data_IF_329900270279
#
_entry.id   IF_329900270279
#
_cell.length_a   1.000
_cell.length_b   1.000
_cell.length_c   1.000
_cell.angle_alpha   90.00
_cell.angle_beta   90.00
_cell.angle_gamma   90.00
#
_symmetry.space_group_name_H-M   'P 1'
#
loop_
_entity.id
_entity.type
_entity.pdbx_description
1 polymer ?
#
# COMPACT_ATOMS: atom_id res chain seq x y z
N UNK A 1 8.03 15.93 1.91
CA UNK A 1 6.71 15.76 2.42
C UNK A 1 6.91 14.69 3.84
N UNK A 2 6.02 14.95 4.88
CA UNK A 2 5.52 13.53 5.71
C UNK A 2 4.10 13.46 5.82
N UNK A 3 4.45 11.93 5.35
CA UNK A 3 3.01 11.39 5.36
C UNK A 3 2.74 10.55 6.75
N UNK A 4 1.97 10.38 7.44
CA UNK A 4 1.82 9.95 8.41
C UNK A 4 0.43 8.94 8.49
N UNK A 5 0.11 7.44 9.12
CA UNK A 5 -0.48 7.21 9.10
C UNK A 5 -1.18 6.24 10.73
N UNK A 6 -2.03 6.61 11.55
CA UNK A 6 -2.18 5.68 12.95
C UNK A 6 -2.91 4.67 12.34
N UNK A 7 -2.62 3.67 13.22
CA UNK A 7 -3.07 1.46 13.13
C UNK A 7 -2.89 0.95 14.51
N UNK A 8 -4.29 0.36 14.15
CA UNK A 8 -3.96 -1.18 15.17
C UNK A 8 -3.92 -2.22 14.17
N UNK A 9 -3.95 -3.57 14.85
CA UNK A 9 -3.60 -4.75 14.18
C UNK A 9 -4.62 -4.94 13.41
N UNK A 10 -5.54 -4.66 13.29
CA UNK A 10 -6.38 -4.55 12.17
C UNK A 10 -6.27 -4.38 11.02
N UNK A 11 -5.93 -3.17 10.99
CA UNK A 11 -5.03 -2.02 9.62
C UNK A 11 -4.23 -2.14 8.89
N UNK A 12 -3.02 -3.11 9.70
CA UNK A 12 -1.90 -3.19 9.37
C UNK A 12 -2.06 -4.02 7.50
N UNK A 13 -2.72 -4.40 7.29
CA UNK A 13 -2.74 -5.17 5.78
C UNK A 13 -3.12 -3.42 4.97
N UNK A 14 -4.14 -3.07 5.36
CA UNK A 14 -5.29 -1.75 5.27
C UNK A 14 -4.05 -1.02 4.55
N UNK A 15 -3.16 -0.67 5.71
CA UNK A 15 -1.85 0.30 5.84
C UNK A 15 -0.72 0.11 4.75
N UNK A 16 -1.03 -1.51 4.60
CA UNK A 16 0.13 -2.07 3.43
C UNK A 16 -0.18 -1.28 1.99
N UNK A 17 -1.42 -1.45 2.03
CA UNK A 17 -2.14 -1.42 0.65
C UNK A 17 -1.87 0.33 0.39
N UNK A 18 -2.12 1.05 1.23
CA UNK A 18 -2.22 2.48 1.59
C UNK A 18 -1.12 2.92 1.07
N UNK A 19 -0.48 2.40 2.17
CA UNK A 19 1.33 2.74 1.63
C UNK A 19 1.67 2.46 0.57
N UNK A 20 2.04 1.45 -0.24
CA UNK A 20 2.20 1.09 -1.29
C UNK A 20 0.91 2.34 -2.49
N UNK A 21 0.45 2.75 -2.49
CA UNK A 21 0.03 3.57 -3.57
C UNK A 21 0.05 5.09 -3.14
N UNK A 22 0.51 5.62 -1.82
CA UNK A 22 1.25 6.65 -1.26
C UNK A 22 3.00 6.87 -2.11
N UNK A 23 3.63 5.83 -2.01
CA UNK A 23 4.84 5.49 -2.47
C UNK A 23 4.88 5.42 -3.90
N UNK A 24 3.84 5.09 -5.03
CA UNK A 24 4.19 5.55 -5.76
C UNK A 24 4.10 6.33 -6.89
N UNK A 25 3.36 7.60 -6.05
CA UNK A 25 2.90 8.66 -6.75
C UNK A 25 3.82 9.44 -5.82
N UNK A 26 4.29 9.80 -4.74
CA UNK A 26 5.18 10.69 -3.78
C UNK A 26 6.59 9.49 -3.19
N UNK A 27 7.48 9.29 -4.10
CA UNK A 27 8.38 8.42 -3.97
C UNK A 27 9.15 8.95 -2.99
N UNK A 28 9.70 10.24 -2.65
CA UNK A 28 10.30 10.73 -2.03
C UNK A 28 10.01 11.52 -0.86
N UNK A 29 8.28 10.74 -0.40
CA UNK A 29 7.85 11.09 0.89
C UNK A 29 8.46 9.86 2.26
N UNK A 30 8.58 11.05 3.07
CA UNK A 30 8.90 10.51 4.68
C UNK A 30 7.51 9.61 4.78
N UNK A 31 7.58 8.28 5.09
CA UNK A 31 6.43 8.34 5.42
C UNK A 31 6.33 7.21 7.42
N UNK A 32 5.43 7.76 8.03
CA UNK A 32 5.69 7.49 9.23
C UNK A 32 4.58 6.66 9.92
N UNK A 33 4.45 5.63 10.74
CA UNK A 33 3.46 4.82 10.92
C UNK A 33 3.44 5.11 12.86
N UNK A 34 2.13 5.32 13.22
CA UNK A 34 1.91 5.43 14.68
C UNK A 34 1.05 4.53 14.92
N UNK A 35 0.99 3.50 16.50
CA UNK A 35 0.60 2.49 17.21
C UNK A 35 0.70 2.69 18.33
N UNK A 36 -0.05 1.72 19.13
CA UNK A 36 0.45 1.70 20.58
C UNK A 36 1.22 0.43 20.80
N UNK A 37 1.61 -0.03 19.92
CA UNK A 37 2.65 -1.52 19.67
C UNK A 37 3.55 -1.57 18.92
N UNK A 38 5.00 -2.02 18.81
CA UNK A 38 5.71 -2.18 17.63
C UNK A 38 5.24 -2.63 16.34
N UNK A 39 4.91 -2.08 15.62
CA UNK A 39 4.37 -1.98 14.51
C UNK A 39 5.78 -3.49 13.75
N UNK A 40 5.22 -4.72 12.99
CA UNK A 40 6.22 -5.53 11.91
C UNK A 40 6.87 -4.40 11.07
N UNK A 41 8.05 -4.21 10.83
CA UNK A 41 8.88 -3.13 9.77
C UNK A 41 7.81 -3.19 8.59
N UNK A 42 7.02 -2.35 8.16
CA UNK A 42 6.18 -2.50 6.94
C UNK A 42 7.60 -1.50 5.82
N UNK A 43 8.53 -2.10 5.29
CA UNK A 43 9.69 -1.81 4.44
C UNK A 43 10.37 -0.52 5.06
N UNK A 44 10.82 0.25 4.42
CA UNK A 44 11.38 1.50 4.94
C UNK A 44 10.79 2.50 6.09
N UNK A 45 9.10 2.23 6.57
CA UNK A 45 9.07 3.37 6.69
C UNK A 45 9.39 3.47 8.34
N UNK A 46 9.37 4.39 9.18
CA UNK A 46 9.85 4.84 10.45
C UNK A 46 8.48 4.32 11.18
N UNK A 47 8.33 3.91 12.38
CA UNK A 47 7.48 3.44 13.33
C UNK A 47 7.42 4.36 14.63
N UNK A 48 6.52 5.02 15.12
CA UNK A 48 6.51 5.76 16.45
C UNK A 48 5.93 4.87 17.16
N UNK A 49 5.90 4.67 18.55
CA UNK A 49 4.68 3.91 19.52
C UNK A 49 4.20 5.10 20.26
N UNK A 50 3.00 5.23 20.12
CA UNK A 50 2.17 6.22 21.33
C UNK A 50 1.61 5.20 22.35
N UNK A 51 1.61 5.35 23.18
CA UNK A 51 1.00 4.44 24.18
C UNK A 51 -0.17 5.21 24.57
N UNK A 52 -1.69 5.13 24.53
CA UNK A 52 -2.68 5.53 24.76
C UNK A 52 -2.96 4.66 26.01
N UNK A 53 -2.95 5.73 27.62
CA UNK A 53 -3.12 5.68 28.55
C UNK A 53 -4.63 5.64 28.99
N UNK A 54 -5.22 5.64 28.60
CA UNK A 54 -6.86 5.99 28.81
C UNK A 54 -7.76 5.32 27.78
N UNK A 55 -8.89 5.02 28.73
CA UNK A 55 -9.93 4.64 27.37
C UNK A 55 -10.39 5.61 26.65
N UNK A 56 -11.04 5.53 25.97
CA UNK A 56 -11.83 7.08 25.78
C UNK A 56 -13.22 6.55 25.03
N UNK A 57 -13.93 7.71 25.17
CA UNK A 57 -15.34 7.77 24.76
C UNK A 57 -15.86 6.88 23.33
N UNK A 58 -17.28 6.09 23.63
CA UNK A 58 -17.51 5.27 23.08
C UNK A 58 -18.81 5.69 22.34
N UNK A 59 -19.55 5.63 21.01
CA UNK A 59 -20.45 6.16 20.33
C UNK A 59 -22.05 5.06 21.04
N UNK A 60 -21.38 3.73 21.57
CA UNK A 60 -22.19 2.72 22.15
C UNK A 60 -21.14 1.46 22.41
N UNK A 61 -21.83 0.49 23.04
CA UNK A 61 -21.54 -0.63 23.26
C UNK A 61 -21.37 -1.54 22.13
N UNK A 62 -22.20 -1.11 20.68
CA UNK A 62 -21.62 -2.23 20.06
C UNK A 62 -20.40 -1.21 18.72
N UNK A 63 -19.89 -0.40 19.29
CA UNK A 63 -18.97 0.39 18.67
C UNK A 63 -17.57 -0.05 17.93
N UNK A 64 -17.53 -0.46 17.16
CA UNK A 64 -16.00 -1.08 16.72
C UNK A 64 -14.95 -0.19 16.42
N UNK A 65 -15.01 1.21 16.73
CA UNK A 65 -13.63 2.06 16.32
C UNK A 65 -13.02 1.76 17.76
N UNK A 66 -11.57 1.32 17.24
CA UNK A 66 -10.46 1.15 17.72
C UNK A 66 -9.85 2.66 18.83
N UNK A 67 -9.51 2.42 19.45
CA UNK A 67 -8.39 3.68 20.26
C UNK A 67 -7.89 3.69 19.29
N UNK A 68 -7.02 3.61 18.87
CA UNK A 68 -6.35 3.79 17.50
C UNK A 68 -6.47 4.99 16.68
N UNK A 69 -8.03 5.32 16.65
CA UNK A 69 -8.69 6.53 15.95
C UNK A 69 -8.36 7.90 16.58
N UNK A 70 -7.62 7.13 18.07
CA UNK A 70 -7.44 8.37 18.77
C UNK A 70 -6.16 9.33 18.84
N UNK A 71 -5.02 8.14 18.12
CA UNK A 71 -3.73 8.58 17.68
C UNK A 71 -3.88 9.97 17.16
N UNK A 72 -4.37 9.90 16.57
CA UNK A 72 -4.11 11.40 15.63
C UNK A 72 -4.18 12.69 16.42
N UNK A 73 -5.09 12.51 17.37
CA UNK A 73 -4.55 13.86 18.64
C UNK A 73 -3.79 14.01 19.47
N UNK A 74 -2.66 12.85 19.46
CA UNK A 74 -1.11 13.15 20.03
C UNK A 74 -0.19 12.64 18.80
N UNK A 75 -0.40 12.98 17.72
CA UNK A 75 0.52 13.60 16.73
C UNK A 75 1.38 14.65 16.80
N UNK A 76 1.12 15.71 17.67
CA UNK A 76 1.64 16.93 17.93
C UNK A 76 3.43 16.17 18.62
N UNK A 77 3.17 15.08 19.17
CA UNK A 77 4.42 14.46 19.93
C UNK A 77 5.48 13.68 18.64
N UNK A 78 5.34 13.71 17.65
CA UNK A 78 6.34 13.47 16.46
C UNK A 78 6.87 14.96 15.90
N UNK A 79 8.65 14.67 16.07
CA UNK A 79 8.97 15.66 15.76
C UNK A 79 9.34 15.86 14.48
N UNK A 80 8.28 16.97 13.35
CA UNK A 80 7.85 17.22 12.50
C UNK A 80 7.40 18.79 12.28
N UNK A 81 7.80 19.61 11.84
CA UNK A 81 6.94 21.03 11.82
C UNK A 81 5.93 20.85 10.87
N UNK A 82 5.45 19.89 9.77
CA UNK A 82 4.24 19.79 9.30
C UNK A 82 3.94 18.26 8.58
N UNK A 83 3.38 17.91 8.65
CA UNK A 83 2.55 16.40 8.01
C UNK A 83 1.52 16.64 7.25
N UNK A 84 0.96 14.97 6.56
CA UNK A 84 -0.07 14.85 6.01
C UNK A 84 -0.44 13.57 6.77
N UNK A 85 -1.94 13.86 7.48
CA UNK A 85 -2.45 12.81 8.27
C UNK A 85 -3.07 11.86 7.34
N UNK A 86 -3.29 11.03 7.22
CA UNK A 86 -4.38 9.79 6.10
C UNK A 86 -4.68 8.84 7.16
N UNK A 87 -5.35 8.55 7.06
CA UNK A 87 -6.46 7.24 7.81
C UNK A 87 -6.02 6.03 6.49
N UNK A 88 -5.62 4.87 7.21
CA UNK A 88 -5.17 3.93 6.47
C UNK A 88 -6.02 2.86 5.59
N UNK A 89 -7.12 3.34 5.19
CA UNK A 89 -8.32 3.13 4.51
C UNK A 89 -8.46 4.16 3.14
N UNK A 90 -7.07 4.39 2.49
CA UNK A 90 -7.61 5.08 1.65
C UNK A 90 -6.01 4.64 0.36
N UNK A 91 -6.64 5.11 -0.89
CA UNK A 91 -5.52 5.29 -2.01
C UNK A 91 -5.22 6.53 -2.20
N UNK A 92 -4.17 6.96 -2.56
CA UNK A 92 -3.49 8.34 -2.85
C UNK A 92 -3.31 7.55 -5.01
N UNK A 93 -3.66 8.50 -5.67
CA UNK A 93 -4.03 8.73 -7.07
C UNK A 93 -3.14 9.32 -7.73
N UNK A 94 -2.49 10.70 -6.91
CA UNK A 94 -2.02 11.47 -7.42
C UNK A 94 -0.77 12.13 -6.69
N UNK A 95 -0.06 12.78 -7.27
CA UNK A 95 1.21 13.44 -6.38
C UNK A 95 0.22 14.45 -5.34
N UNK A 96 1.26 14.75 -4.27
CA UNK A 96 0.01 15.42 -3.71
C UNK A 96 1.00 16.51 -3.37
N UNK A 97 1.96 17.27 -3.86
CA UNK A 97 2.77 18.73 -3.77
C UNK A 97 1.52 19.62 -4.22
N UNK A 98 0.83 19.44 -4.34
CA UNK A 98 -0.09 20.27 -4.22
C UNK A 98 -0.83 20.60 -3.19
N UNK A 99 -0.92 19.30 -2.17
CA UNK A 99 -2.11 19.91 -1.16
C UNK A 99 -0.82 19.35 0.25
N UNK A 100 0.62 19.18 -0.11
CA UNK A 100 1.62 19.77 0.70
C UNK A 100 1.87 21.56 0.68
N UNK A 101 1.81 21.96 -0.51
CA UNK A 101 2.06 23.51 -0.50
C UNK A 101 0.98 24.80 0.26
N UNK A 102 0.13 23.76 0.08
CA UNK A 102 -1.03 25.10 0.69
C UNK A 102 -0.86 25.49 1.70
N UNK A 103 -0.65 26.83 2.26
CA UNK A 103 -0.87 27.93 3.29
C UNK A 103 -1.55 26.82 4.54
N UNK A 104 -1.05 26.15 5.46
CA UNK A 104 -1.44 25.34 6.51
C UNK A 104 -1.17 26.08 7.87
N UNK A 105 -2.17 27.22 8.69
CA UNK A 105 -1.65 27.97 9.99
C UNK A 105 -1.79 26.59 10.75
N UNK A 106 -2.72 25.69 10.93
CA UNK A 106 -3.33 25.16 11.52
C UNK A 106 -3.48 23.49 11.26
N UNK A 107 -4.77 23.56 10.69
CA UNK A 107 -5.40 22.34 9.83
C UNK A 107 -5.90 22.71 8.75
N UNK A 108 -5.27 22.19 7.88
CA UNK A 108 -5.93 21.60 6.67
C UNK A 108 -6.91 20.36 6.19
N UNK A 109 -8.48 20.34 5.85
CA UNK A 109 -9.17 19.05 5.57
C UNK A 109 -10.10 19.42 4.73
N UNK A 110 -10.63 18.32 4.55
CA UNK A 110 -11.84 18.32 3.53
C UNK A 110 -13.46 18.58 4.50
N UNK A 111 -13.80 19.56 3.56
CA UNK A 111 -15.18 19.63 4.26
C UNK A 111 -16.49 18.37 4.40
N UNK A 112 -16.98 17.98 5.45
CA UNK A 112 -17.87 16.35 5.36
C UNK A 112 -19.14 17.26 4.38
N UNK A 113 -19.83 15.80 3.67
CA UNK A 113 -21.26 15.90 2.85
C UNK A 113 -22.16 16.37 3.58
N UNK A 114 -24.04 16.34 3.20
CA UNK A 114 -24.91 16.85 3.76
C UNK A 114 -24.75 16.49 5.38
N UNK A 115 -24.30 14.53 5.21
CA UNK A 115 -24.44 14.98 6.86
C UNK A 115 -23.89 15.42 7.89
N UNK A 116 -22.36 16.20 7.25
CA UNK A 116 -21.59 17.11 8.11
C UNK A 116 -22.19 18.29 8.34
N UNK A 117 -23.52 18.96 7.53
CA UNK A 117 -23.83 20.13 7.82
C UNK A 117 -24.90 19.95 9.12
N UNK A 118 -25.58 18.96 8.93
CA UNK A 118 -26.75 18.39 10.30
C UNK A 118 -25.31 18.93 11.56
N UNK A 119 -24.45 17.60 11.05
CA UNK A 119 -23.49 17.84 12.55
C UNK A 119 -22.88 18.70 13.20
N UNK A 120 -22.47 20.27 12.26
CA UNK A 120 -22.24 21.40 12.38
C UNK A 120 -23.21 22.06 13.29
N UNK A 121 -24.55 22.00 13.11
CA UNK A 121 -25.26 22.66 13.37
C UNK A 121 -25.69 22.33 14.98
N UNK A 122 -25.95 20.69 15.03
CA UNK A 122 -26.14 20.36 16.42
C UNK A 122 -25.02 20.50 17.23
N UNK A 123 -23.71 21.00 16.66
CA UNK A 123 -22.67 21.03 17.53
C UNK A 123 -22.15 22.44 17.72
N UNK A 124 -22.99 23.22 17.34
CA UNK A 124 -23.11 25.04 17.42
C UNK A 124 -21.84 25.24 16.11
N UNK A 125 -21.27 24.72 15.41
CA UNK A 125 -20.52 24.53 14.21
C UNK A 125 -20.49 25.90 13.29
N UNK A 126 -19.84 25.94 12.79
CA UNK A 126 -19.95 26.47 11.58
C UNK A 126 -20.00 25.88 10.25
N UNK A 127 -18.89 24.90 10.39
CA UNK A 127 -18.45 23.91 9.21
C UNK A 127 -18.26 22.42 10.14
N UNK A 128 -18.44 21.67 9.28
CA UNK A 128 -17.73 20.21 9.80
C UNK A 128 -16.93 19.83 8.71
N UNK A 129 -15.65 19.10 9.43
CA UNK A 129 -14.64 18.28 8.33
C UNK A 129 -14.48 17.33 8.75
N UNK A 130 -13.72 16.16 8.07
CA UNK A 130 -13.34 14.69 7.69
C UNK A 130 -11.60 15.03 8.19
N UNK A 131 -11.65 14.29 9.02
CA UNK A 131 -10.51 13.69 9.57
C UNK A 131 -9.54 12.88 8.90
N UNK A 132 -10.08 11.93 8.10
CA UNK A 132 -9.62 10.95 7.45
C UNK A 132 -8.69 11.59 6.80
N UNK A 133 -8.05 12.61 5.90
CA UNK A 133 -7.32 13.16 5.60
C UNK A 133 -6.69 14.35 6.23
N UNK A 134 -5.71 15.49 6.41
CA UNK A 134 -5.57 16.54 7.03
C UNK A 134 -4.09 16.64 6.87
N UNK A 135 -4.23 17.97 6.40
CA UNK A 135 -2.51 18.57 6.86
C UNK A 135 -2.37 19.22 7.73
N UNK A 136 -1.66 19.14 8.74
CA UNK A 136 -1.11 19.62 10.07
C UNK A 136 -0.22 20.24 10.16
N UNK A 137 -0.16 21.64 10.59
CA UNK A 137 0.92 22.74 11.19
C UNK A 137 1.30 22.03 12.54
N UNK A 138 2.48 21.10 13.01
CA UNK A 138 2.38 20.38 13.95
C UNK A 138 3.14 21.54 15.14
N UNK A 139 3.58 23.06 14.44
CA UNK A 139 4.80 23.63 15.93
C UNK A 139 3.15 24.35 15.82
N UNK A 140 2.15 24.97 15.06
CA UNK A 140 1.60 25.70 15.62
C UNK A 140 0.12 24.77 16.15
N UNK A 141 -0.02 23.56 16.13
CA UNK A 141 -0.72 22.89 17.31
C UNK A 141 0.00 22.89 18.13
N UNK A 142 1.31 22.78 18.57
CA UNK A 142 1.76 22.67 20.24
C UNK A 142 1.66 23.95 20.98
N UNK A 143 1.91 24.95 20.13
CA UNK A 143 1.67 26.24 20.77
C UNK A 143 0.04 26.31 21.38
N UNK A 144 -0.89 26.09 20.36
CA UNK A 144 -2.23 26.31 20.40
C UNK A 144 -2.13 24.95 21.47
N UNK A 145 -1.69 24.01 22.26
CA UNK A 145 -2.58 23.12 22.96
C UNK A 145 -3.20 22.06 22.45
N UNK A 146 -3.23 21.55 21.68
CA UNK A 146 -4.45 20.90 20.63
C UNK A 146 -4.57 20.42 21.43
N UNK A 147 -3.62 18.92 21.87
CA UNK A 147 -4.20 17.43 22.50
C UNK A 147 -4.44 17.83 23.65
N UNK A 148 -4.37 18.78 24.17
CA UNK A 148 -5.39 19.28 25.93
C UNK A 148 -6.27 19.64 25.43
N UNK A 149 -6.52 20.60 24.35
CA UNK A 149 -8.12 20.89 24.18
C UNK A 149 -9.37 19.86 23.14
N UNK A 150 -7.95 19.16 22.20
CA UNK A 150 -8.67 17.71 21.91
C UNK A 150 -9.37 17.30 23.60
N UNK A 151 -8.92 16.31 24.29
CA UNK A 151 -9.16 15.36 25.14
C UNK A 151 -10.12 16.62 26.07
N UNK A 152 -9.93 17.69 25.93
CA UNK A 152 -10.92 18.28 27.36
C UNK A 152 -12.21 18.16 26.55
N UNK A 153 -12.38 18.19 24.96
CA UNK A 153 -13.67 17.71 24.03
C UNK A 153 -14.33 16.31 24.81
N UNK A 154 -13.14 15.67 24.25
CA UNK A 154 -13.18 14.13 24.88
C UNK A 154 -14.03 13.67 25.95
N UNK A 155 -13.68 14.57 27.32
CA UNK A 155 -13.89 14.00 28.62
C UNK A 155 -14.94 15.37 28.78
N UNK A 156 -15.76 16.34 28.32
CA UNK A 156 -17.03 16.87 28.04
C UNK A 156 -18.02 15.96 28.25
N UNK A 157 -19.51 15.89 29.08
CA UNK A 157 -20.52 15.30 28.77
C UNK A 157 -21.46 16.10 27.86
N UNK A 158 -21.24 17.74 27.50
CA UNK A 158 -21.97 18.25 27.21
C UNK A 158 -21.91 17.75 25.14
N UNK A 159 -21.81 16.67 24.60
CA UNK A 159 -22.04 16.40 23.36
C UNK A 159 -22.91 15.10 23.50
N UNK A 160 -23.80 15.10 23.49
CA UNK A 160 -25.16 13.81 23.27
C UNK A 160 -24.13 12.30 22.44
N UNK A 161 -24.28 11.73 23.20
CA UNK A 161 -23.71 10.56 22.51
C UNK A 161 -23.77 10.22 20.50
N UNK A 162 -25.09 10.43 20.23
CA UNK A 162 -25.41 9.90 19.10
C UNK A 162 -25.14 11.12 18.49
N UNK A 163 -24.40 11.76 18.26
CA UNK A 163 -23.16 13.33 17.90
C UNK A 163 -22.10 13.17 17.71
N UNK A 164 -21.98 12.13 18.65
CA UNK A 164 -20.56 11.58 18.89
C UNK A 164 -19.90 11.12 17.86
N UNK A 165 -18.71 11.19 17.04
CA UNK A 165 -17.92 10.59 16.08
C UNK A 165 -16.37 10.64 16.79
N UNK A 166 -16.17 10.35 17.73
CA UNK A 166 -14.95 9.95 18.12
C UNK A 166 -13.50 11.11 18.07
N UNK A 167 -12.10 10.82 17.33
CA UNK A 167 -11.51 11.69 17.18
C UNK A 167 -11.91 13.26 16.48
N UNK A 168 -13.03 12.91 15.48
CA UNK A 168 -13.51 13.83 14.41
C UNK A 168 -14.09 14.65 15.67
N UNK A 169 -14.99 14.00 16.30
CA UNK A 169 -15.67 15.56 17.15
C UNK A 169 -14.85 16.48 17.73
N UNK A 170 -13.36 15.49 18.39
CA UNK A 170 -12.62 16.29 19.11
C UNK A 170 -11.96 17.23 18.24
N UNK A 171 -11.90 16.64 17.00
CA UNK A 171 -10.94 17.81 16.67
C UNK A 171 -11.83 19.10 15.90
N UNK A 172 -12.72 18.49 14.99
CA UNK A 172 -13.71 20.04 14.87
C UNK A 172 -14.23 20.44 16.07
N UNK A 173 -15.04 20.04 17.65
CA UNK A 173 -15.09 21.25 18.36
C UNK A 173 -13.86 21.78 18.24
N UNK A 174 -12.52 21.34 19.22
CA UNK A 174 -11.51 22.05 19.78
C UNK A 174 -11.05 23.12 18.56
N UNK A 175 -11.11 22.63 17.02
CA UNK A 175 -10.58 23.51 16.57
C UNK A 175 -11.35 24.80 16.16
N UNK A 176 -12.77 24.41 15.84
CA UNK A 176 -13.52 25.16 15.15
C UNK A 176 -13.33 26.24 14.35
N UNK A 177 -12.84 27.15 14.95
CA UNK A 177 -12.19 28.55 14.50
C UNK A 177 -10.65 28.68 13.31
N UNK A 178 -9.76 27.38 13.75
CA UNK A 178 -8.95 27.06 13.27
C UNK A 178 -8.37 25.95 11.88
N UNK A 179 -10.00 25.89 11.77
CA UNK A 179 -10.04 24.55 10.50
C UNK A 179 -9.91 25.08 9.17
N UNK A 180 -9.21 25.06 8.06
CA UNK A 180 -9.26 25.55 6.93
C UNK A 180 -9.74 24.30 6.02
N UNK A 181 -10.59 24.64 5.21
CA UNK A 181 -11.35 23.56 4.05
C UNK A 181 -10.84 23.73 2.38
N UNK A 182 -10.52 22.43 2.76
CA UNK A 182 -9.88 22.57 1.31
C UNK A 182 -10.31 21.88 0.31
N UNK A 183 -9.90 21.36 -0.92
CA UNK A 183 -11.03 20.45 -2.03
C UNK A 183 -11.20 19.30 -1.50
N UNK A 184 -12.56 19.05 -2.17
CA UNK A 184 -13.17 17.90 -1.76
C UNK A 184 -12.21 16.40 -2.58
N UNK A 185 -11.74 16.91 -3.35
CA UNK A 185 -10.42 15.80 -4.31
C UNK A 185 -9.67 15.38 -3.76
N UNK A 186 -9.27 15.50 -2.34
CA UNK A 186 -7.86 15.06 -1.27
C UNK A 186 -8.27 14.56 -0.26
N UNK A 187 -9.85 14.10 -0.13
CA UNK A 187 -10.64 13.11 0.31
C UNK A 187 -11.72 13.32 0.23
N UNK A 188 -11.89 11.85 -0.87
CA UNK A 188 -12.98 11.60 -2.07
C UNK A 188 -13.39 10.30 -1.42
N UNK A 189 -14.65 10.61 -0.93
CA UNK A 189 -15.53 9.29 -0.11
C UNK A 189 -15.82 8.55 -1.46
N UNK A 190 -15.24 7.10 -1.53
CA UNK A 190 -15.35 6.15 -2.57
C UNK A 190 -17.13 5.88 -2.28
N UNK A 191 -17.77 5.43 -3.03
CA UNK A 191 -19.20 4.77 -3.19
C UNK A 191 -20.32 5.45 -2.00
N UNK A 192 -19.66 6.47 -1.32
CA UNK A 192 -20.98 7.24 -0.56
C UNK A 192 -22.13 7.40 -1.49
N UNK A 193 -23.34 6.98 -0.31
CA UNK A 193 -24.81 7.13 -0.73
C UNK A 193 -24.56 8.61 -1.48
N UNK A 194 -24.33 9.58 -1.31
CA UNK A 194 -24.33 10.81 -1.63
C UNK A 194 -23.08 10.83 -2.95
N UNK A 195 -24.27 11.73 -3.62
CA UNK A 195 -23.69 12.76 -5.15
C UNK A 195 -22.09 13.03 -4.52
N UNK A 196 -20.94 12.68 -5.27
CA UNK A 196 -19.72 13.53 -5.06
C UNK A 196 -19.97 14.68 -6.22
N UNK A 197 -19.27 15.51 -5.83
CA UNK A 197 -19.62 17.23 -6.54
C UNK A 197 -18.14 16.68 -7.76
N UNK A 198 -17.21 15.88 -7.87
CA UNK A 198 -16.50 15.61 -8.62
C UNK A 198 -16.28 13.82 -9.27
N UNK A 199 -15.81 13.95 -10.44
CA UNK A 199 -15.36 12.49 -10.65
C UNK A 199 -14.60 11.74 -9.80
N UNK A 200 -14.51 10.08 -9.74
CA UNK A 200 -14.04 9.64 -8.68
C UNK A 200 -11.92 9.60 -9.33
N UNK A 201 -12.32 9.82 -10.80
CA UNK A 201 -10.74 9.97 -11.52
C UNK A 201 -10.43 11.32 -11.51
N UNK A 202 -10.49 12.55 -10.70
CA UNK A 202 -10.47 13.28 -10.46
C UNK A 202 -9.52 13.69 -8.90
N UNK A 203 -9.80 12.52 -8.09
CA UNK A 203 -9.70 12.35 -6.72
C UNK A 203 -8.13 12.36 -7.42
N UNK A 204 -7.36 12.88 -5.74
CA UNK A 204 -6.28 12.65 -5.37
C UNK A 204 -6.05 11.72 -4.67
N UNK A 205 -6.93 11.30 -3.85
CA UNK A 205 -6.92 10.41 -2.36
C UNK A 205 -8.41 9.92 -2.72
N UNK A 206 -8.86 8.39 -2.56
CA UNK A 206 -10.08 7.81 -2.27
C UNK A 206 -9.74 7.27 -1.18
N UNK A 207 -11.09 7.62 -0.47
CA UNK A 207 -11.41 7.12 1.49
C UNK A 207 -12.42 6.23 1.06
N UNK A 208 -11.98 4.74 1.47
CA UNK A 208 -13.31 3.69 1.56
C UNK A 208 -13.55 3.75 3.02
N UNK A 209 -14.72 4.69 3.19
CA UNK A 209 -15.24 4.55 5.00
C UNK A 209 -16.05 3.57 4.64
N UNK A 210 -16.66 3.06 6.23
CA UNK A 210 -17.46 2.14 6.55
C UNK A 210 -17.08 0.58 6.07
N UNK A 211 -18.30 0.22 5.34
CA UNK A 211 -18.50 -1.15 4.80
C UNK A 211 -17.78 -1.15 3.59
N UNK A 212 -17.51 -0.73 2.55
CA UNK A 212 -16.79 -0.37 1.81
C UNK A 212 -14.95 -0.19 1.94
N UNK A 213 -14.72 -1.12 2.73
CA UNK A 213 -12.75 -1.30 2.92
C UNK A 213 -12.58 -1.80 1.91
N UNK A 214 -13.34 -2.95 2.14
CA UNK A 214 -12.65 -4.27 0.70
C UNK A 214 -12.69 -3.91 -0.02
N UNK A 215 -13.24 -3.03 -0.39
CA UNK A 215 -12.97 -2.73 -2.21
C UNK A 215 -11.78 -1.96 -2.45
N UNK A 216 -10.82 -1.42 -1.24
CA UNK A 216 -9.05 -1.15 -1.19
C UNK A 216 -8.46 -2.33 -1.75
N UNK A 217 -8.90 -3.30 -1.45
CA UNK A 217 -7.66 -4.10 -1.68
C UNK A 217 -7.96 -4.78 -3.78
N UNK A 218 -9.75 -4.48 -4.27
CA UNK A 218 -10.16 -4.65 -5.49
C UNK A 218 -9.75 -3.47 -6.39
N UNK A 219 -9.60 -2.63 -6.06
CA UNK A 219 -9.25 -1.69 -6.67
C UNK A 219 -7.58 -0.78 -6.20
N UNK A 220 -6.73 -1.24 -5.33
CA UNK A 220 -5.46 -1.05 -5.31
C UNK A 220 -4.73 -2.02 -6.41
N UNK A 221 -3.92 -1.77 -7.01
CA UNK A 221 -2.39 -2.53 -8.09
C UNK A 221 -2.11 -3.57 -6.63
N UNK A 222 -2.44 -5.28 -7.41
CA UNK A 222 -2.05 -5.80 -6.19
C UNK A 222 -1.96 -5.93 -5.10
N UNK A 223 -3.64 -5.30 -4.21
CA UNK A 223 -4.16 -5.79 -2.75
C UNK A 223 -4.49 -6.82 -2.70
N UNK A 224 -4.46 -7.58 -3.63
CA UNK A 224 -4.63 -9.41 -2.90
C UNK A 224 -3.28 -10.21 -2.47
N UNK A 225 -2.06 -9.26 -2.83
CA UNK A 225 -0.60 -9.71 -2.55
C UNK A 225 -0.05 -9.00 -1.72
N UNK A 226 -0.82 -7.80 -1.12
CA UNK A 226 0.30 -6.80 -0.41
C UNK A 226 0.59 -7.32 0.36
N UNK A 227 0.21 -8.30 0.96
CA UNK A 227 1.42 -9.15 2.35
C UNK A 227 2.47 -9.68 2.15
N UNK A 228 2.49 -9.97 0.89
CA UNK A 228 3.62 -10.84 -0.50
C UNK A 228 4.97 -9.37 -0.23
N UNK A 229 4.00 -8.16 -0.46
CA UNK A 229 4.49 -6.80 -0.75
C UNK A 229 5.19 -6.42 0.12
N UNK A 230 5.19 -6.88 1.44
CA UNK A 230 5.88 -5.94 2.72
C UNK A 230 7.10 -7.20 2.56
N UNK A 231 7.12 -8.43 2.24
CA UNK A 231 8.72 -9.09 2.14
C UNK A 231 9.17 -8.74 1.00
N UNK A 232 8.70 -8.15 0.22
CA UNK A 232 9.56 -7.35 -0.88
C UNK A 232 10.00 -5.85 -0.41
N UNK A 233 9.23 -5.01 0.07
CA UNK A 233 9.71 -3.58 0.12
C UNK A 233 10.99 -3.21 0.79
N UNK A 234 11.75 -2.77 0.35
CA UNK A 234 13.21 -2.14 0.76
C UNK A 234 14.21 -3.13 0.47
N UNK A 235 13.76 -4.64 -0.29
CA UNK A 235 14.90 -5.98 -0.39
C UNK A 235 15.54 -5.89 -1.68
N UNK A 236 16.42 -6.94 -1.14
CA UNK A 236 17.46 -7.26 -2.67
C UNK A 236 16.31 -8.75 -2.82
N UNK A 237 15.85 -8.27 -4.61
CA UNK A 237 15.48 -9.66 -4.91
C UNK A 237 15.73 -10.10 -6.01
N UNK A 238 16.05 -11.79 -5.85
CA UNK A 238 16.31 -12.30 -7.07
C UNK A 238 15.13 -13.13 -7.92
N UNK A 239 14.97 -12.74 -9.32
CA UNK A 239 13.90 -13.10 -10.24
C UNK A 239 14.71 -14.26 -10.88
N UNK A 240 14.39 -15.30 -10.51
CA UNK A 240 14.92 -16.78 -11.10
C UNK A 240 14.06 -16.99 -12.20
N UNK A 241 14.56 -17.16 -13.68
CA UNK A 241 14.10 -17.29 -14.85
C UNK A 241 14.23 -19.26 -14.95
N UNK A 242 13.76 -19.29 -16.01
CA UNK A 242 13.56 -20.94 -17.03
C UNK A 242 14.48 -20.89 -17.96
N UNK A 243 15.45 -20.04 -18.36
CA UNK A 243 16.02 -20.26 -19.56
C UNK A 243 16.98 -20.95 -19.42
N UNK A 244 17.35 -21.64 -20.58
CA UNK A 244 18.74 -22.48 -20.54
C UNK A 244 20.22 -21.42 -20.41
N UNK A 245 20.46 -20.44 -20.82
CA UNK A 245 21.57 -19.75 -20.16
C UNK A 245 21.26 -19.49 -18.66
N UNK A 246 20.82 -20.34 -17.62
CA UNK A 246 20.94 -19.97 -16.71
C UNK A 246 22.28 -21.12 -15.91
N UNK A 247 22.63 -22.35 -16.88
CA UNK A 247 23.10 -22.95 -16.05
C UNK A 247 24.22 -23.12 -16.69
N UNK A 248 25.17 -23.50 -15.75
CA UNK A 248 27.07 -23.01 -16.03
C UNK A 248 27.55 -22.20 -15.86
N UNK A 249 26.76 -20.82 -15.18
CA UNK A 249 26.98 -19.43 -14.28
C UNK A 249 27.46 -19.41 -13.21
N UNK A 250 27.09 -21.16 -12.20
CA UNK A 250 27.37 -21.34 -10.68
C UNK A 250 27.00 -20.27 -10.28
N UNK A 251 25.95 -19.47 -10.14
CA UNK A 251 25.76 -18.68 -9.35
C UNK A 251 24.54 -18.69 -8.47
N UNK A 252 24.16 -20.07 -7.64
CA UNK A 252 23.48 -20.65 -7.22
C UNK A 252 23.38 -19.67 -5.75
N UNK A 253 24.74 -19.96 -5.42
CA UNK A 253 25.02 -19.18 -4.00
C UNK A 253 24.58 -17.46 -3.74
N UNK A 254 25.17 -16.94 -4.89
CA UNK A 254 24.72 -15.32 -5.23
C UNK A 254 23.02 -15.44 -4.79
N UNK A 255 22.61 -15.87 -5.79
CA UNK A 255 20.94 -15.93 -6.00
C UNK A 255 19.93 -16.54 -4.43
N UNK A 256 20.93 -16.90 -3.68
CA UNK A 256 20.50 -17.46 -2.48
C UNK A 256 21.11 -16.27 -1.08
N UNK A 257 21.83 -15.72 -1.69
CA UNK A 257 21.93 -14.72 -0.84
C UNK A 257 21.09 -12.94 -0.87
N UNK A 258 20.20 -13.43 -1.72
CA UNK A 258 19.28 -11.58 -1.75
C UNK A 258 18.41 -12.37 -0.70
N UNK A 259 17.26 -11.35 0.16
CA UNK A 259 16.44 -10.96 0.80
C UNK A 259 15.09 -11.82 0.46
N UNK A 260 14.62 -12.09 -0.74
CA UNK A 260 13.94 -12.48 -1.24
C UNK A 260 13.82 -13.12 -2.69
N UNK A 261 13.42 -14.12 -3.01
CA UNK A 261 13.76 -15.01 -4.02
C UNK A 261 12.21 -15.58 -4.60
N UNK A 262 12.44 -15.36 -5.73
CA UNK A 262 10.81 -15.43 -6.95
C UNK A 262 11.44 -16.83 -7.89
N UNK A 263 10.62 -17.52 -8.28
CA UNK A 263 10.40 -18.64 -9.27
C UNK A 263 9.40 -19.11 -9.65
N UNK A 264 9.07 -19.59 -10.79
CA UNK A 264 8.18 -19.98 -12.02
C UNK A 264 7.73 -21.32 -12.41
N UNK A 265 6.54 -21.86 -12.30
CA UNK A 265 6.13 -23.43 -12.74
C UNK A 265 6.76 -24.02 -12.86
N UNK A 266 7.43 -24.95 -13.55
CA UNK A 266 7.89 -26.06 -13.67
C UNK A 266 9.67 -26.15 -13.57
N UNK A 267 10.16 -24.60 -13.25
CA UNK A 267 11.35 -24.06 -12.74
C UNK A 267 12.37 -25.22 -11.78
N UNK A 268 12.08 -26.71 -11.18
CA UNK A 268 12.48 -27.42 -10.81
C UNK A 268 13.84 -26.79 -10.52
N UNK A 269 14.95 -27.37 -9.39
CA UNK A 269 15.79 -26.99 -8.62
C UNK A 269 16.70 -28.12 -9.13
N UNK A 270 16.77 -28.72 -10.62
CA UNK A 270 17.88 -29.93 -10.99
C UNK A 270 19.44 -29.90 -10.75
N UNK A 271 19.63 -28.34 -10.58
CA UNK A 271 21.66 -27.70 -10.61
C UNK A 271 21.05 -26.92 -9.26
N UNK A 272 21.45 -27.09 -8.10
CA UNK A 272 21.71 -26.40 -6.96
C UNK A 272 22.82 -25.21 -7.34
N UNK A 273 24.12 -25.36 -7.39
CA UNK A 273 25.24 -24.60 -8.29
C UNK A 273 24.87 -23.95 -9.17
N UNK A 274 24.17 -23.65 -10.00
CA UNK A 274 23.34 -22.86 -10.44
C UNK A 274 22.25 -21.74 -10.49
N UNK A 275 21.19 -22.39 -9.51
CA UNK A 275 20.17 -22.02 -9.33
C UNK A 275 19.70 -21.51 -7.85
N UNK A 276 20.03 -22.09 -7.33
CA UNK A 276 20.14 -21.60 -5.58
C UNK A 276 19.27 -22.34 -4.98
N UNK A 277 19.07 -22.59 -3.44
CA UNK A 277 17.93 -23.70 -3.08
C UNK A 277 16.62 -22.71 -2.19
N UNK A 278 16.73 -22.07 -2.09
CA UNK A 278 16.05 -21.02 -1.92
C UNK A 278 14.60 -20.34 -2.64
N UNK A 279 13.36 -20.24 -2.03
CA UNK A 279 12.37 -19.87 -2.85
C UNK A 279 11.48 -19.32 -2.09
N UNK A 280 10.82 -17.52 -2.11
CA UNK A 280 10.15 -17.38 -1.11
C UNK A 280 8.83 -17.54 -1.65
N UNK A 281 8.81 -17.09 -3.26
CA UNK A 281 7.73 -16.43 -3.73
C UNK A 281 7.98 -17.18 -5.24
N UNK A 282 7.05 -18.50 -5.27
CA UNK A 282 6.27 -19.29 -6.26
C UNK A 282 5.07 -18.94 -7.32
N UNK A 283 5.40 -18.08 -8.34
CA UNK A 283 4.69 -17.63 -9.35
C UNK A 283 4.37 -18.84 -10.21
N UNK A 284 2.62 -19.15 -10.42
CA UNK A 284 2.42 -20.53 -11.37
C UNK A 284 1.13 -19.74 -12.42
N UNK A 285 1.88 -20.40 -13.70
CA UNK A 285 1.04 -20.05 -14.68
C UNK A 285 1.03 -21.65 -15.70
N UNK A 286 0.76 -22.57 -14.68
CA UNK A 286 0.13 -23.79 -15.09
C UNK A 286 -0.30 -24.73 -13.66
N UNK A 287 -0.56 -25.49 -13.93
CA UNK A 287 -0.80 -26.71 -12.88
C UNK A 287 0.31 -27.01 -12.58
N UNK A 288 0.66 -27.65 -11.40
CA UNK A 288 1.64 -28.35 -11.03
C UNK A 288 0.98 -29.14 -9.57
N UNK A 289 2.18 -30.44 -9.19
CA UNK A 289 1.54 -31.19 -8.16
C UNK A 289 2.01 -30.44 -6.37
N UNK A 290 0.81 -30.67 -5.50
CA UNK A 290 0.94 -30.42 -4.36
C UNK A 290 2.69 -30.46 -3.95
N UNK A 291 3.31 -32.20 -4.41
CA UNK A 291 4.59 -32.19 -4.16
C UNK A 291 5.78 -31.49 -4.65
N UNK A 292 5.07 -31.24 -6.29
CA UNK A 292 6.34 -30.69 -6.74
C UNK A 292 6.36 -28.88 -6.25
N UNK A 293 5.05 -28.47 -5.62
CA UNK A 293 5.01 -27.09 -4.97
C UNK A 293 6.16 -27.29 -3.74
N UNK A 294 5.73 -28.98 -2.98
CA UNK A 294 6.75 -28.95 -1.71
C UNK A 294 7.86 -28.55 -1.75
N UNK A 295 8.29 -29.49 -3.10
CA UNK A 295 9.95 -29.03 -3.58
C UNK A 295 10.38 -27.86 -3.35
N UNK A 296 9.98 -26.91 -3.77
CA UNK A 296 10.21 -25.53 -4.25
C UNK A 296 9.80 -25.23 -2.51
N UNK A 297 9.50 -25.71 -1.77
CA UNK A 297 9.32 -25.04 0.22
C UNK A 297 9.05 -24.00 0.05
N UNK A 298 7.81 -22.80 -0.94
CA UNK A 298 7.88 -22.06 -0.89
C UNK A 298 7.23 -20.96 0.12
N UNK A 299 7.58 -19.69 0.81
CA UNK A 299 6.79 -18.96 1.85
C UNK A 299 5.42 -18.82 0.70
N UNK A 300 5.17 -18.22 0.11
CA UNK A 300 4.32 -18.33 -0.94
C UNK A 300 3.48 -18.92 -2.40
N UNK A 301 2.63 -18.85 -2.19
CA UNK A 301 2.43 -19.66 -3.72
C UNK A 301 1.18 -18.55 -4.41
N UNK A 302 1.87 -18.02 -5.86
CA UNK A 302 0.67 -17.29 -6.54
C UNK A 302 0.05 -17.55 -7.54
N UNK A 303 -1.49 -18.10 -8.16
CA UNK A 303 -1.64 -18.22 -9.60
C UNK A 303 -1.79 -17.36 -10.15
N UNK A 304 -1.07 -17.23 -11.24
CA UNK A 304 -1.17 -15.93 -12.21
C UNK A 304 -2.64 -15.38 -13.12
N UNK A 305 -3.51 -16.78 -12.84
CA UNK A 305 -4.79 -16.79 -13.00
C UNK A 305 -5.87 -17.47 -12.57
N UNK A 306 -6.74 -17.13 -12.08
CA UNK A 306 -8.07 -18.32 -11.66
C UNK A 306 -8.22 -19.49 -12.53
N UNK A 307 -7.95 -19.52 -13.55
CA UNK A 307 -8.02 -20.61 -14.63
C UNK A 307 -7.21 -22.16 -13.89
N UNK A 308 -5.98 -21.79 -12.83
CA UNK A 308 -5.06 -22.40 -12.58
C UNK A 308 -5.55 -22.65 -10.93
N UNK A 309 -5.69 -24.24 -10.65
CA UNK A 309 -6.63 -24.59 -9.65
C UNK A 309 -5.60 -24.75 -8.10
N UNK A 310 -4.06 -24.62 -8.13
CA UNK A 310 -2.95 -24.61 -7.20
C UNK A 310 -3.76 -23.97 -6.04
N UNK A 311 -2.91 -25.08 -5.16
CA UNK A 311 -3.59 -24.44 -3.33
C UNK A 311 -2.31 -22.81 -3.60
N UNK A 312 -3.27 -21.63 -2.99
CA UNK A 312 -2.13 -20.48 -3.02
C UNK A 312 -3.12 -19.31 -3.58
N UNK A 313 -2.48 -18.08 -3.44
CA UNK A 313 -3.24 -16.40 -4.01
C UNK A 313 -3.89 -16.71 -5.34
N UNK A 314 -4.32 -15.92 -6.03
CA UNK A 314 -4.88 -15.69 -7.03
C UNK A 314 -4.73 -14.15 -7.55
N UNK A 315 -3.86 -13.58 -8.78
CA UNK A 315 -3.55 -12.51 -9.20
C UNK A 315 -5.12 -12.21 -9.84
N UNK A 316 -5.50 -10.59 -9.09
CA UNK A 316 -6.11 -10.43 -10.23
C UNK A 316 -6.44 -10.00 -11.62
N UNK A 317 -7.12 -10.39 -12.84
CA UNK A 317 -7.33 -10.43 -14.25
C UNK A 317 -6.56 -8.71 -14.34
N UNK A 318 -7.00 -7.77 -13.98
CA UNK A 318 -6.96 -6.29 -14.35
C UNK A 318 -5.72 -6.04 -14.94
N UNK A 319 -4.77 -6.49 -14.07
CA UNK A 319 -3.11 -5.50 -13.98
C UNK A 319 -2.80 -6.34 -15.12
N UNK A 320 -2.80 -7.69 -15.35
CA UNK A 320 -2.72 -8.63 -16.10
C UNK A 320 -3.24 -7.84 -17.67
N UNK A 321 -4.59 -7.58 -17.37
CA UNK A 321 -5.32 -6.97 -19.29
C UNK A 321 -4.26 -5.89 -19.50
N UNK A 322 -4.19 -4.67 -18.67
CA UNK A 322 -3.62 -3.35 -18.67
C UNK A 322 -2.45 -4.08 -19.14
N UNK A 323 -1.41 -4.87 -18.75
CA UNK A 323 0.00 -5.17 -18.84
C UNK A 323 -0.41 -5.93 -21.01
N UNK A 324 -1.45 -6.50 -20.91
CA UNK A 324 -1.63 -7.32 -22.22
C UNK A 324 -2.03 -6.13 -23.49
N UNK A 325 -2.49 -5.01 -22.66
CA UNK A 325 -3.10 -3.93 -23.72
C UNK A 325 -1.54 -3.07 -24.53
N UNK A 326 -0.53 -2.80 -22.99
CA UNK A 326 0.58 -2.28 -23.51
C UNK A 326 2.06 -3.19 -24.18
N UNK A 327 1.85 -4.29 -23.94
CA UNK A 327 2.36 -5.54 -24.42
C UNK A 327 1.60 -5.75 -25.85
N UNK A 328 0.83 -5.62 -26.05
CA UNK A 328 0.43 -6.22 -27.22
C UNK A 328 -0.02 -7.78 -27.17
N UNK A 329 1.11 -8.59 -26.62
CA UNK A 329 0.85 -9.82 -25.79
C UNK A 329 0.54 -9.99 -24.53
N UNK A 330 0.65 -11.76 -24.47
CA UNK A 330 0.30 -12.06 -23.13
C UNK A 330 1.54 -11.79 -21.99
N UNK A 331 1.65 -10.80 -21.38
CA UNK A 331 3.09 -10.88 -20.08
C UNK A 331 3.55 -12.12 -20.18
N UNK A 332 4.85 -12.31 -19.84
CA UNK A 332 5.72 -13.42 -19.75
C UNK A 332 5.53 -13.75 -17.76
N UNK A 333 5.65 -14.72 -16.54
CA UNK A 333 5.28 -14.25 -15.70
C UNK A 333 6.52 -13.68 -14.90
N UNK A 334 7.85 -13.96 -16.10
CA UNK A 334 8.62 -12.69 -15.24
C UNK A 334 8.86 -11.37 -15.58
N UNK A 335 8.24 -11.00 -16.71
CA UNK A 335 7.14 -9.30 -16.35
C UNK A 335 6.52 -9.07 -15.48
N UNK A 336 5.42 -9.96 -15.18
CA UNK A 336 4.63 -9.78 -13.88
C UNK A 336 5.39 -9.75 -12.42
N UNK A 337 6.11 -10.74 -12.52
CA UNK A 337 7.07 -10.45 -11.09
C UNK A 337 7.90 -9.00 -11.22
N UNK A 338 8.66 -8.44 -11.82
CA UNK A 338 9.35 -7.99 -12.32
C UNK A 338 8.62 -6.36 -11.76
N UNK A 339 7.24 -6.32 -12.56
CA UNK A 339 6.43 -5.32 -12.20
C UNK A 339 5.85 -5.34 -11.04
N UNK A 340 5.41 -6.76 -10.13
CA UNK A 340 5.16 -6.31 -8.84
C UNK A 340 6.02 -5.88 -7.59
N UNK A 341 7.78 -6.78 -8.06
CA UNK A 341 8.72 -5.91 -7.29
C UNK A 341 8.66 -4.41 -7.94
N UNK A 342 8.69 -3.84 -8.81
CA UNK A 342 8.47 -2.64 -8.72
C UNK A 342 7.78 -1.81 -8.30
N UNK A 343 6.44 -2.37 -8.05
CA UNK A 343 5.29 -1.51 -7.32
C UNK A 343 5.21 -1.65 -5.98
N UNK A 344 6.03 -3.07 -5.41
CA UNK A 344 6.19 -2.83 -4.11
C UNK A 344 7.42 -2.36 -3.83
N UNK A 345 8.20 -1.75 -4.50
CA UNK A 345 9.36 -0.76 -4.17
C UNK A 345 10.27 -2.08 -3.39
N UNK A 346 11.10 -2.80 -4.06
CA UNK A 346 12.05 -3.92 -4.25
C UNK A 346 13.36 -2.49 -4.16
N UNK A 347 14.49 -2.89 -3.60
CA UNK A 347 15.86 -2.22 -3.07
C UNK A 347 16.44 -2.38 -4.46
N UNK A 348 16.90 -3.63 -4.95
CA UNK A 348 17.16 -3.59 -6.52
C UNK A 348 16.80 -5.25 -6.87
N UNK A 349 16.30 -5.08 -7.97
CA UNK A 349 16.22 -6.95 -8.54
C UNK A 349 17.37 -7.76 -9.50
N UNK A 350 17.42 -8.26 -9.35
CA UNK A 350 18.53 -8.91 -10.07
C UNK A 350 17.86 -10.24 -10.47
N UNK A 351 18.17 -10.68 -12.29
CA UNK A 351 17.66 -11.27 -13.22
C UNK A 351 17.97 -12.51 -13.16
N UNK A 352 17.92 -13.49 -13.02
CA UNK A 352 19.14 -14.60 -13.35
C UNK A 352 18.08 -15.67 -14.56
N UNK A 353 18.62 -16.50 -15.21
CA UNK A 353 18.49 -16.40 -16.39
C UNK A 353 17.04 -16.14 -16.94
N UNK A 354 17.34 -14.70 -17.39
CA UNK A 354 16.57 -14.15 -18.06
C UNK A 354 17.13 -13.65 -19.35
N UNK A 355 16.81 -14.41 -20.23
CA UNK A 355 17.84 -13.83 -22.23
C UNK A 355 16.69 -13.73 -22.85
N UNK A 356 15.72 -12.94 -22.36
CA UNK A 356 14.56 -12.47 -23.50
C UNK A 356 14.08 -13.37 -24.56
N UNK A 357 14.35 -14.38 -24.05
CA UNK A 357 13.70 -15.35 -25.14
C UNK A 357 14.98 -16.18 -26.47
N UNK A 358 16.22 -15.36 -26.02
CA UNK A 358 17.04 -15.80 -26.89
C UNK A 358 17.77 -17.25 -26.90
N UNK A 359 17.53 -18.31 -25.62
CA UNK A 359 17.26 -19.93 -25.38
C UNK A 359 15.66 -20.36 -24.98
N UNK A 360 15.34 -21.67 -25.79
CA UNK A 360 14.44 -22.07 -24.94
C UNK A 360 14.23 -22.37 -23.38
N UNK A 361 13.40 -22.49 -22.74
CA UNK A 361 12.80 -22.41 -21.21
C UNK A 361 13.28 -24.33 -21.06
N UNK A 362 14.27 -24.55 -20.24
CA UNK A 362 15.17 -25.90 -20.47
C UNK A 362 14.23 -27.00 -19.74
N UNK A 363 12.73 -26.85 -19.77
CA UNK A 363 11.73 -28.22 -19.57
C UNK A 363 10.91 -27.94 -20.87
N UNK A 364 10.34 -27.00 -21.46
CA UNK A 364 9.67 -27.14 -22.72
C UNK A 364 10.22 -27.83 -23.88
N UNK A 365 9.37 -28.39 -25.30
CA UNK A 365 9.93 -29.02 -25.72
C UNK A 365 10.80 -27.91 -26.88
N UNK A 366 11.54 -28.35 -27.91
CA UNK A 366 11.92 -27.40 -28.46
C UNK A 366 11.45 -26.68 -29.29
N UNK A 367 9.92 -27.23 -29.75
CA UNK A 367 9.66 -26.09 -30.72
C UNK A 367 8.26 -25.80 -29.89
N UNK A 368 8.73 -25.37 -28.59
CA UNK A 368 7.33 -24.69 -27.72
C UNK A 368 7.46 -22.97 -28.65
N UNK A 369 6.11 -22.72 -29.21
CA UNK A 369 5.63 -21.62 -29.57
C UNK A 369 5.40 -20.47 -28.00
N UNK A 370 6.14 -19.17 -27.76
CA UNK A 370 5.90 -18.48 -26.67
C UNK A 370 4.79 -17.83 -27.33
N UNK A 371 4.26 -17.51 -25.79
CA UNK A 371 3.07 -16.05 -26.18
C UNK A 371 3.27 -14.94 -25.91
N UNK A 372 4.67 -14.76 -25.96
CA UNK A 372 4.77 -13.45 -25.07
C UNK A 372 5.92 -12.81 -26.20
N UNK A 373 5.97 -11.40 -25.82
CA UNK A 373 6.49 -10.55 -26.78
C UNK A 373 7.91 -10.10 -26.02
N UNK A 374 8.72 -10.38 -25.84
CA UNK A 374 9.94 -10.56 -24.92
C UNK A 374 10.63 -9.36 -25.73
N UNK A 375 10.75 -8.53 -26.75
CA UNK A 375 11.67 -7.82 -27.14
C UNK A 375 10.91 -6.59 -26.62
N UNK A 376 9.19 -6.23 -26.68
CA UNK A 376 8.86 -5.34 -26.24
C UNK A 376 8.63 -5.22 -24.30
N UNK A 377 8.58 -6.47 -23.91
CA UNK A 377 9.05 -6.35 -22.38
C UNK A 377 10.10 -5.91 -21.99
N UNK A 378 11.21 -6.45 -22.42
CA UNK A 378 13.01 -6.06 -22.57
C UNK A 378 12.44 -4.03 -22.57
N UNK A 379 12.30 -3.84 -23.68
CA UNK A 379 11.95 -2.50 -24.12
C UNK A 379 11.62 -1.65 -22.92
N UNK A 380 10.38 -2.10 -22.44
CA UNK A 380 9.41 -1.13 -21.54
C UNK A 380 10.65 -1.13 -19.92
N UNK A 381 11.33 -2.61 -19.71
CA UNK A 381 12.54 -2.50 -18.78
C UNK A 381 13.79 -1.63 -19.09
N UNK A 382 13.81 -0.69 -20.32
CA UNK A 382 15.56 -0.45 -19.73
C UNK A 382 15.27 0.69 -19.46
N UNK A 383 14.64 1.26 -18.73
CA UNK A 383 14.80 2.51 -17.87
C UNK A 383 15.31 2.16 -16.37
N UNK A 384 14.54 0.66 -16.31
CA UNK A 384 14.85 0.27 -15.01
C UNK A 384 16.03 -0.25 -14.93
N UNK A 385 16.36 -0.68 -15.96
CA UNK A 385 17.76 -1.19 -16.40
C UNK A 385 18.87 -0.04 -16.62
N UNK A 386 18.54 0.91 -17.18
CA UNK A 386 19.82 1.88 -17.31
C UNK A 386 19.55 2.74 -15.87
N UNK A 387 19.10 2.52 -14.89
CA UNK A 387 18.98 2.93 -13.59
C UNK A 387 19.31 2.42 -12.28
N UNK A 388 20.23 1.36 -13.22
CA UNK A 388 20.48 0.29 -12.21
C UNK A 388 19.54 -0.29 -10.87
N UNK A 389 18.30 -0.20 -11.12
CA UNK A 389 17.19 -0.67 -10.48
C UNK A 389 16.72 -2.15 -10.60
N UNK A 390 17.41 -2.84 -11.99
CA UNK A 390 17.44 -3.89 -12.56
C UNK A 390 18.48 -4.25 -12.76
N UNK A 391 19.55 -5.32 -12.86
CA UNK A 391 20.25 -6.23 -13.69
C UNK A 391 20.32 -7.12 -13.83
N UNK A 392 20.77 -7.48 -15.08
CA UNK A 392 20.39 -8.79 -15.92
C UNK A 392 22.13 -9.42 -15.69
N UNK A 393 21.70 -11.00 -15.32
CA UNK A 393 22.96 -11.64 -15.13
C UNK A 393 23.41 -12.58 -16.37
#
# INVERSE_FOLDING_TARGET
MNIVFCIDKNYEMLARVSIASYRKFNPDAKITIVAEYNVPRIGQNETKVINLTREFRKRSNKDRISNAAYLKLFLTELNYRKIIYVDADTLCQKPLDDLWNLPCPYINLCESHAFGEQQAKSLGLKRYGLTGMMVMNLDSLRRYGFTERCLTVEDSSDIPTNMWFHDETCINVAMSNLLTFVDKKFNYCHKRIYKQPIPEDDAYILHYVGKDKSDIYRNSKYGEIAEIGSFIDGKSVAIVGNAKSLFGKKQGEEIDNHDFIIRFNKGFLYKPVDQGHKTNLLILACLITPEEIEGFNPQFVINRSSSWKNKGLTLANTERMIMKELIGKQPSSGYIAIDICLHFNAKHIDLYGFDFGATPTFYNAPNYKVPHDYDKEKELLQQYIKKEKIKVH
#
